data_IF_684764782369
#
_entry.id   IF_684764782369
#
_cell.length_a   1.000
_cell.length_b   1.000
_cell.length_c   1.000
_cell.angle_alpha   90.00
_cell.angle_beta   90.00
_cell.angle_gamma   90.00
#
_symmetry.space_group_name_H-M   'P 1'
#
loop_
_entity.id
_entity.type
_entity.pdbx_description
1 polymer ?
#
# COMPACT_ATOMS: atom_id res chain seq x y z
N UNK A 1 5.83 34.50 -47.90
CA UNK A 1 6.25 33.76 -46.09
C UNK A 1 5.13 33.07 -45.53
N UNK A 2 5.05 31.88 -45.57
CA UNK A 2 3.74 30.86 -44.71
C UNK A 2 3.65 31.51 -43.73
N UNK A 3 2.03 31.61 -43.42
CA UNK A 3 1.94 32.55 -42.36
C UNK A 3 1.44 30.95 -41.43
N UNK A 4 2.39 30.67 -40.41
CA UNK A 4 2.24 29.33 -39.52
C UNK A 4 0.94 29.73 -39.20
N UNK A 5 -0.41 28.91 -38.44
CA UNK A 5 -0.96 29.29 -37.99
C UNK A 5 -1.15 29.37 -37.00
N UNK A 6 -1.67 30.83 -36.00
CA UNK A 6 -1.98 30.79 -34.42
C UNK A 6 -1.67 29.06 -33.83
N UNK A 7 -2.83 28.71 -34.07
CA UNK A 7 -3.10 26.73 -33.77
C UNK A 7 -1.90 26.26 -33.59
N UNK A 8 -0.86 26.11 -34.88
CA UNK A 8 0.38 25.72 -34.86
C UNK A 8 1.67 26.18 -34.04
N UNK A 9 1.62 27.75 -33.98
CA UNK A 9 2.31 28.48 -32.84
C UNK A 9 2.04 27.92 -31.37
N UNK A 10 0.76 27.96 -30.72
CA UNK A 10 0.21 27.32 -30.16
C UNK A 10 0.48 25.68 -29.40
N UNK A 11 0.28 25.00 -30.75
CA UNK A 11 0.72 23.73 -30.53
C UNK A 11 2.34 23.87 -30.08
N UNK A 12 2.76 24.05 -30.83
CA UNK A 12 4.98 24.13 -30.67
C UNK A 12 4.89 24.78 -29.46
N UNK A 13 3.92 25.76 -28.36
CA UNK A 13 4.49 26.55 -27.25
C UNK A 13 4.18 25.11 -25.95
N UNK A 14 3.11 24.83 -26.41
CA UNK A 14 2.41 23.63 -25.82
C UNK A 14 3.61 22.03 -25.49
N UNK A 15 4.06 22.01 -26.62
CA UNK A 15 5.37 21.12 -26.58
C UNK A 15 6.65 21.78 -25.74
N UNK A 16 6.98 22.31 -26.15
CA UNK A 16 7.80 23.22 -25.50
C UNK A 16 7.74 23.06 -23.46
N UNK A 17 6.91 23.70 -23.47
CA UNK A 17 6.77 23.43 -21.82
C UNK A 17 6.09 22.00 -21.46
N UNK A 18 5.91 21.18 -22.15
CA UNK A 18 5.87 20.16 -21.68
C UNK A 18 7.25 19.36 -21.75
N UNK A 19 8.38 19.02 -22.86
CA UNK A 19 9.64 18.99 -22.67
C UNK A 19 10.90 19.76 -21.69
N UNK A 20 10.49 21.00 -21.21
CA UNK A 20 10.50 21.54 -20.31
C UNK A 20 10.54 20.79 -18.75
N UNK A 21 9.46 20.76 -18.52
CA UNK A 21 8.69 20.00 -16.72
C UNK A 21 9.30 18.80 -16.97
N UNK A 22 9.13 17.83 -18.40
CA UNK A 22 10.05 16.47 -17.65
C UNK A 22 11.49 16.37 -17.79
N UNK A 23 12.29 17.55 -18.12
CA UNK A 23 13.82 17.72 -18.42
C UNK A 23 14.14 17.98 -16.72
N UNK A 24 13.30 19.05 -16.24
CA UNK A 24 13.56 19.35 -14.79
C UNK A 24 13.11 18.15 -13.45
N UNK A 25 12.15 17.18 -13.71
CA UNK A 25 12.37 16.22 -13.02
C UNK A 25 13.09 14.90 -13.23
N UNK A 26 13.23 14.95 -14.02
CA UNK A 26 14.48 14.29 -14.53
C UNK A 26 15.81 14.23 -13.92
N UNK A 27 16.06 16.40 -13.92
CA UNK A 27 17.70 16.27 -13.12
C UNK A 27 17.15 16.39 -11.78
N UNK A 28 16.30 16.50 -11.23
CA UNK A 28 16.04 16.50 -10.03
C UNK A 28 16.32 15.10 -9.36
N UNK A 29 15.80 14.01 -9.93
CA UNK A 29 15.74 12.71 -9.47
C UNK A 29 16.92 11.95 -9.57
N UNK A 30 17.73 12.35 -10.92
CA UNK A 30 19.32 12.83 -10.81
C UNK A 30 19.82 12.62 -9.56
N UNK A 31 19.76 13.93 -9.09
CA UNK A 31 20.47 14.57 -8.21
C UNK A 31 20.64 14.08 -6.72
N UNK A 32 19.42 13.45 -6.45
CA UNK A 32 18.66 12.72 -5.57
C UNK A 32 19.28 11.55 -5.10
N UNK A 33 19.58 10.33 -6.28
CA UNK A 33 19.80 9.22 -6.47
C UNK A 33 21.63 9.61 -6.46
N UNK A 34 21.87 10.60 -6.94
CA UNK A 34 23.35 10.94 -6.65
C UNK A 34 23.43 11.01 -5.45
N UNK A 35 23.45 12.20 -4.53
CA UNK A 35 22.91 12.40 -3.31
C UNK A 35 23.16 11.04 -2.57
N UNK A 36 22.06 10.58 -2.61
CA UNK A 36 22.57 9.10 -1.80
C UNK A 36 23.13 8.03 -2.27
N UNK A 37 24.05 8.02 -3.30
CA UNK A 37 24.88 6.99 -3.45
C UNK A 37 26.44 7.89 -2.92
N UNK A 38 26.32 8.90 -2.90
CA UNK A 38 27.45 9.69 -2.36
C UNK A 38 27.52 9.58 -0.52
N UNK A 39 26.32 10.01 -0.38
CA UNK A 39 25.84 9.03 1.04
C UNK A 39 26.24 7.86 1.82
N UNK A 40 26.33 6.62 0.48
CA UNK A 40 26.69 5.23 0.90
C UNK A 40 27.82 4.90 0.86
N UNK A 41 28.61 5.78 0.04
CA UNK A 41 30.34 5.47 -0.35
C UNK A 41 30.49 6.05 0.61
N UNK A 42 30.10 7.54 1.71
CA UNK A 42 30.50 7.92 2.63
C UNK A 42 30.34 6.90 3.85
N UNK A 43 29.48 6.43 3.82
CA UNK A 43 28.97 5.32 5.16
C UNK A 43 30.06 4.09 4.99
N UNK A 44 30.76 3.64 4.17
CA UNK A 44 31.78 2.77 3.81
C UNK A 44 32.70 2.90 3.63
N UNK A 45 33.24 4.27 3.84
CA UNK A 45 34.45 4.92 3.99
C UNK A 45 35.17 4.25 2.65
N UNK A 46 34.89 4.87 1.44
CA UNK A 46 34.90 4.85 -0.01
C UNK A 46 35.00 6.10 -0.24
N UNK A 47 36.23 6.46 -0.41
CA UNK A 47 36.45 7.65 -1.45
C UNK A 47 35.35 7.94 -2.56
N UNK A 48 34.59 9.11 -2.38
CA UNK A 48 33.77 9.53 -3.92
C UNK A 48 34.13 10.08 -4.83
N UNK A 49 35.52 10.23 -4.85
CA UNK A 49 36.38 10.89 -6.10
C UNK A 49 36.92 9.81 -6.78
N UNK A 50 37.25 8.97 -6.30
CA UNK A 50 38.08 7.40 -6.72
C UNK A 50 36.95 5.88 -6.74
N UNK A 51 35.80 6.21 -6.52
CA UNK A 51 34.95 5.42 -5.89
C UNK A 51 34.67 5.17 -7.92
N UNK A 52 34.87 3.95 -8.65
CA UNK A 52 34.13 3.57 -9.60
C UNK A 52 32.60 3.15 -9.84
N UNK A 53 31.68 4.15 -10.59
CA UNK A 53 30.37 3.86 -10.18
C UNK A 53 29.73 2.52 -10.42
N UNK A 54 30.35 1.76 -11.73
CA UNK A 54 29.90 0.26 -11.77
C UNK A 54 30.32 -0.41 -10.94
N UNK A 55 31.19 -0.53 -9.81
CA UNK A 55 31.54 -1.51 -9.21
C UNK A 55 30.62 -1.54 -7.58
N UNK A 56 29.94 -0.84 -7.10
CA UNK A 56 29.49 -0.61 -5.95
C UNK A 56 27.91 -0.12 -6.14
N UNK A 57 27.16 -0.21 -7.57
CA UNK A 57 26.13 -0.09 -7.86
C UNK A 57 25.09 -1.43 -7.32
N UNK A 58 25.23 -2.24 -7.46
CA UNK A 58 24.38 -3.46 -6.60
C UNK A 58 24.80 -3.22 -4.90
N UNK A 59 25.86 -3.11 -4.39
CA UNK A 59 25.59 -3.08 -3.00
C UNK A 59 24.49 -1.72 -2.32
N UNK A 60 24.89 -0.44 -3.44
CA UNK A 60 24.09 0.60 -3.29
C UNK A 60 22.86 0.36 -3.45
N UNK A 61 22.25 -0.70 -4.27
CA UNK A 61 20.86 -1.09 -4.55
C UNK A 61 20.51 -1.19 -2.93
N UNK A 62 21.06 -2.18 -2.78
CA UNK A 62 21.28 -3.34 -1.39
C UNK A 62 21.08 -2.52 -0.38
N UNK A 63 21.94 -1.75 -0.34
CA UNK A 63 21.87 -0.62 1.23
C UNK A 63 20.61 0.31 0.83
N UNK A 64 20.38 0.61 0.15
CA UNK A 64 18.84 1.69 0.09
C UNK A 64 17.74 0.62 0.20
N UNK A 65 17.57 -0.58 -0.25
CA UNK A 65 16.71 -0.91 0.46
C UNK A 65 17.06 -1.87 1.93
N UNK A 66 17.89 -1.59 2.63
CA UNK A 66 18.26 -2.07 3.87
C UNK A 66 17.82 -0.41 4.63
N UNK A 67 17.78 0.34 3.64
CA UNK A 67 17.76 1.99 4.60
C UNK A 67 16.08 2.25 4.86
N UNK A 68 15.60 1.37 3.85
CA UNK A 68 14.04 1.55 3.97
C UNK A 68 13.29 0.15 4.59
N UNK A 69 13.88 -0.63 4.91
CA UNK A 69 13.10 -1.62 5.86
C UNK A 69 13.67 -1.12 6.99
N UNK A 70 14.61 -0.69 7.54
CA UNK A 70 14.95 0.03 8.68
C UNK A 70 13.84 1.10 8.99
N UNK A 71 13.49 1.95 8.02
CA UNK A 71 12.54 2.82 8.07
C UNK A 71 11.22 2.10 8.79
N UNK A 72 10.89 1.31 7.99
CA UNK A 72 9.71 0.24 8.25
C UNK A 72 9.78 -0.12 9.71
N UNK A 73 10.74 -0.59 10.16
CA UNK A 73 10.88 -1.55 11.44
C UNK A 73 11.07 -0.84 12.22
N UNK A 74 11.45 0.39 12.44
CA UNK A 74 11.43 1.75 13.61
C UNK A 74 10.19 2.66 13.41
N UNK A 75 9.37 2.59 12.25
CA UNK A 75 8.45 3.28 12.37
C UNK A 75 7.31 3.14 13.89
N UNK A 76 6.91 4.29 14.52
CA UNK A 76 5.85 4.09 15.24
C UNK A 76 4.95 3.46 15.64
N UNK A 77 4.75 3.90 14.37
CA UNK A 77 2.69 2.96 14.10
C UNK A 77 2.58 1.87 13.09
N UNK A 78 3.56 1.53 12.54
CA UNK A 78 3.40 0.71 11.58
C UNK A 78 3.83 -0.55 11.86
N UNK A 79 3.35 -1.94 12.33
CA UNK A 79 3.33 -3.13 12.46
C UNK A 79 3.59 -3.67 11.50
N UNK A 80 5.25 -3.92 11.38
CA UNK A 80 5.49 -4.67 10.17
C UNK A 80 5.55 -6.16 9.89
N UNK A 81 4.85 -6.90 9.36
CA UNK A 81 4.72 -8.08 9.36
C UNK A 81 3.57 -8.58 10.23
N UNK A 82 3.03 -7.32 10.79
CA UNK A 82 1.17 -7.93 11.56
C UNK A 82 0.15 -8.08 10.44
N UNK A 83 -0.69 -8.33 11.32
CA UNK A 83 -1.92 -8.55 10.37
C UNK A 83 -2.91 -7.30 11.07
N UNK A 84 -3.26 -6.36 9.82
CA UNK A 84 -4.25 -5.27 10.04
C UNK A 84 -5.87 -5.92 9.67
N UNK A 85 -6.29 -5.22 10.14
CA UNK A 85 -7.78 -5.88 9.63
C UNK A 85 -9.26 -4.73 9.06
N UNK A 86 -9.59 -5.05 8.58
CA UNK A 86 -10.59 -4.15 7.93
C UNK A 86 -12.19 -4.79 7.76
N UNK A 87 -13.17 -4.33 8.96
CA UNK A 87 -14.27 -4.67 8.76
C UNK A 87 -15.55 -4.05 8.46
N UNK A 88 -15.65 -2.85 7.76
CA UNK A 88 -16.55 -1.86 6.98
C UNK A 88 -17.28 -2.27 6.60
N UNK A 89 -18.46 -1.50 5.96
CA UNK A 89 -20.02 -2.20 5.79
C UNK A 89 -20.13 -3.18 4.79
N UNK A 90 -18.95 -3.63 3.87
CA UNK A 90 -19.09 -5.03 3.34
C UNK A 90 -19.74 -6.12 4.13
N UNK A 91 -20.28 -7.28 3.48
CA UNK A 91 -20.25 -8.42 3.56
C UNK A 91 -18.99 -9.24 4.09
N UNK A 92 -17.46 -8.67 3.86
CA UNK A 92 -16.45 -8.95 4.35
C UNK A 92 -15.46 -8.17 4.89
N UNK A 93 -14.52 -9.22 4.95
CA UNK A 93 -13.48 -8.94 6.38
C UNK A 93 -11.99 -8.77 5.95
N UNK A 94 -11.63 -8.03 5.49
CA UNK A 94 -10.13 -7.70 4.76
C UNK A 94 -8.91 -8.15 5.31
N UNK A 95 -8.35 -8.76 5.46
CA UNK A 95 -6.80 -8.91 6.39
C UNK A 95 -5.59 -8.70 5.36
N UNK A 96 -4.75 -7.55 5.99
CA UNK A 96 -3.62 -7.27 5.43
C UNK A 96 -2.59 -7.32 6.10
N UNK A 97 -1.46 -7.41 5.54
CA UNK A 97 0.02 -7.58 5.96
C UNK A 97 1.07 -6.57 5.21
N UNK A 98 1.49 -5.69 5.62
CA UNK A 98 2.67 -5.19 5.46
C UNK A 98 3.81 -5.40 5.70
N UNK A 99 4.65 -5.50 4.68
CA UNK A 99 5.90 -6.16 4.94
C UNK A 99 6.91 -5.51 5.27
N UNK A 100 8.11 -5.63 6.05
CA UNK A 100 9.03 -4.99 5.87
C UNK A 100 10.22 -4.54 4.83
N UNK A 101 9.65 -5.15 3.70
CA UNK A 101 9.94 -5.45 2.22
C UNK A 101 9.19 -4.53 1.38
N UNK A 102 8.42 -4.02 1.61
CA UNK A 102 7.40 -2.38 1.06
C UNK A 102 6.28 -3.61 0.36
N UNK A 103 6.16 -4.43 0.59
CA UNK A 103 5.00 -5.44 -0.21
C UNK A 103 3.94 -5.24 0.97
N UNK A 104 2.74 -5.49 0.43
CA UNK A 104 1.40 -5.40 0.68
C UNK A 104 1.12 -7.19 0.02
N UNK A 105 0.43 -7.52 1.45
CA UNK A 105 -0.44 -9.32 1.40
C UNK A 105 -1.65 -8.90 1.81
N UNK A 106 -3.10 -9.57 0.75
CA UNK A 106 -4.11 -9.47 1.24
C UNK A 106 -5.18 -10.73 1.40
N UNK A 107 -6.08 -10.83 1.99
CA UNK A 107 -7.10 -12.21 2.04
C UNK A 107 -8.24 -11.52 2.71
N UNK A 108 -9.35 -12.11 2.06
CA UNK A 108 -10.81 -11.74 2.28
C UNK A 108 -11.97 -12.63 2.37
N UNK A 109 -12.57 -13.14 3.82
CA UNK A 109 -13.44 -13.77 4.25
C UNK A 109 -14.53 -13.14 4.54
N UNK A 110 -15.82 -13.72 3.96
CA UNK A 110 -17.43 -13.51 4.29
C UNK A 110 -17.66 -13.31 5.56
N UNK A 111 -18.11 -12.35 5.91
CA UNK A 111 -18.80 -12.13 7.49
C UNK A 111 -19.84 -12.73 8.05
N UNK A 112 -20.69 -13.41 7.42
CA UNK A 112 -21.65 -14.53 7.55
C UNK A 112 -21.57 -15.49 8.23
N UNK A 113 -19.85 -15.80 8.51
CA UNK A 113 -19.66 -16.93 9.28
C UNK A 113 -19.22 -18.18 8.57
N UNK A 114 -19.41 -19.63 8.56
CA UNK A 114 -19.55 -20.34 7.92
C UNK A 114 -17.56 -21.85 7.50
N UNK A 115 -16.90 -21.39 6.77
CA UNK A 115 -15.82 -22.29 6.64
C UNK A 115 -14.17 -21.03 7.31
N UNK A 116 -14.93 -19.94 7.59
CA UNK A 116 -13.33 -19.49 8.05
C UNK A 116 -13.27 -18.74 9.29
N UNK A 117 -14.42 -18.50 9.53
CA UNK A 117 -14.90 -17.52 11.16
C UNK A 117 -15.68 -18.29 11.77
N UNK A 118 -15.36 -18.09 12.94
CA UNK A 118 -16.31 -18.41 14.17
C UNK A 118 -16.92 -17.15 14.00
N UNK A 119 -18.69 -17.21 14.76
CA UNK A 119 -19.01 -16.96 15.06
C UNK A 119 -18.87 -15.31 16.17
N UNK A 120 -19.43 -14.59 16.26
CA UNK A 120 -18.19 -13.16 17.10
C UNK A 120 -19.43 -13.87 18.47
N UNK A 121 -18.23 -13.95 19.35
CA UNK A 121 -18.53 -14.33 20.76
C UNK A 121 -17.55 -12.80 22.07
N UNK A 122 -18.42 -12.44 22.26
CA UNK A 122 -17.79 -11.09 23.38
C UNK A 122 -17.22 -10.02 22.55
N UNK A 123 -17.28 -9.91 21.14
CA UNK A 123 -17.00 -9.17 20.40
C UNK A 123 -16.21 -9.64 19.73
N UNK A 124 -15.22 -10.53 19.92
CA UNK A 124 -14.22 -11.18 19.40
C UNK A 124 -14.49 -12.65 18.63
N UNK A 125 -13.95 -12.28 16.95
CA UNK A 125 -13.59 -13.84 16.21
C UNK A 125 -12.50 -14.36 15.90
N UNK A 126 -12.52 -15.88 15.41
CA UNK A 126 -11.50 -16.75 15.06
C UNK A 126 -11.44 -16.89 13.74
N UNK A 127 -10.40 -16.93 13.35
CA UNK A 127 -9.86 -17.84 12.20
C UNK A 127 -9.98 -19.40 12.32
N UNK A 128 -10.92 -20.11 11.37
CA UNK A 128 -11.11 -21.56 12.05
C UNK A 128 -10.21 -22.66 11.34
N UNK A 129 -9.33 -21.92 10.49
CA UNK A 129 -7.94 -22.32 9.80
C UNK A 129 -6.81 -21.61 9.52
N UNK A 130 -5.77 -21.47 9.53
CA UNK A 130 -4.75 -20.57 8.93
C UNK A 130 -5.39 -19.94 7.63
N UNK A 131 -5.17 -19.12 7.60
CA UNK A 131 -5.57 -18.35 6.40
C UNK A 131 -4.51 -17.60 5.14
N UNK A 132 -4.26 -18.07 3.95
CA UNK A 132 -3.23 -16.99 3.16
C UNK A 132 -2.73 -15.92 2.88
N UNK A 133 -2.71 -15.20 2.76
CA UNK A 133 -2.31 -13.58 2.22
C UNK A 133 -1.42 -13.66 1.09
N UNK A 134 -1.88 -13.69 0.23
CA UNK A 134 -1.34 -13.42 -0.89
C UNK A 134 -0.76 -11.72 -1.55
N UNK A 135 0.37 -11.94 -1.95
CA UNK A 135 0.94 -10.67 -2.85
C UNK A 135 -0.42 -9.74 -3.46
N UNK A 136 -0.43 -8.41 -3.31
CA UNK A 136 -1.47 -7.57 -4.00
C UNK A 136 -1.19 -6.73 -4.46
N UNK A 137 0.54 -6.49 -3.77
CA UNK A 137 0.91 -5.24 -4.28
C UNK A 137 2.10 -4.55 -3.57
N UNK A 138 2.32 -3.07 -3.60
CA UNK A 138 3.91 -2.40 -3.17
C UNK A 138 2.92 -1.06 -1.75
N UNK A 139 3.65 -0.87 -1.15
CA UNK A 139 3.44 -0.13 -0.74
C UNK A 139 4.74 1.71 0.00
N UNK A 140 4.16 2.42 0.59
CA UNK A 140 5.17 3.23 0.83
C UNK A 140 4.72 4.28 2.03
N UNK A 141 5.50 4.08 2.92
CA UNK A 141 5.02 5.10 3.91
C UNK A 141 6.79 6.10 4.47
N UNK A 142 5.83 7.67 4.33
CA UNK A 142 7.33 8.38 4.49
C UNK A 142 6.40 9.12 5.85
N UNK A 143 7.04 9.24 6.96
CA UNK A 143 7.05 9.98 8.23
C UNK A 143 5.37 8.91 8.78
N UNK A 144 3.91 9.63 8.36
CA UNK A 144 2.37 8.82 8.75
C UNK A 144 1.87 9.00 7.55
N UNK A 145 2.32 9.31 6.08
CA UNK A 145 2.14 9.50 4.60
C UNK A 145 1.64 8.41 4.39
N UNK A 146 0.64 7.54 3.80
CA UNK A 146 0.61 6.05 3.45
C UNK A 146 0.34 6.33 2.08
N UNK A 147 1.21 5.11 1.18
CA UNK A 147 0.31 5.20 0.21
C UNK A 147 0.52 3.49 -0.87
N UNK A 148 -0.48 3.04 -1.30
CA UNK A 148 0.10 1.93 -1.50
C UNK A 148 -1.10 1.55 -2.81
N UNK A 149 0.12 0.88 -3.92
CA UNK A 149 -0.35 0.42 -5.02
C UNK A 149 -0.48 -1.08 -5.27
N UNK A 150 -1.90 -1.15 -6.01
CA UNK A 150 -2.07 -2.54 -5.76
C UNK A 150 -2.86 -2.98 -6.99
N UNK A 151 -3.03 -4.48 -7.61
CA UNK A 151 -3.46 -5.10 -8.65
C UNK A 151 -4.88 -5.77 -8.16
N UNK A 152 -5.68 -5.44 -8.45
CA UNK A 152 -7.20 -5.41 -8.05
C UNK A 152 -7.53 -6.02 -9.68
N UNK A 153 -8.03 -7.88 -9.61
CA UNK A 153 -8.72 -8.70 -10.61
C UNK A 153 -9.78 -9.14 -9.72
N UNK A 154 -11.09 -8.65 -10.84
CA UNK A 154 -12.42 -9.30 -10.37
C UNK A 154 -12.93 -10.17 -12.08
N UNK A 155 -13.82 -10.89 -11.79
CA UNK A 155 -14.73 -11.62 -12.97
C UNK A 155 -14.86 -10.22 -13.80
N UNK A 156 -15.16 -8.95 -13.31
CA UNK A 156 -15.69 -8.20 -15.07
C UNK A 156 -14.31 -6.80 -14.83
N UNK A 157 -13.18 -6.98 -14.02
CA UNK A 157 -12.21 -5.94 -14.35
C UNK A 157 -11.34 -6.30 -14.32
N UNK A 158 -10.06 -5.61 -14.45
CA UNK A 158 -8.70 -5.91 -13.93
C UNK A 158 -7.82 -4.32 -14.16
N UNK A 159 -7.81 -4.05 -12.98
CA UNK A 159 -6.86 -2.79 -12.81
C UNK A 159 -5.77 -2.57 -11.71
N UNK A 160 -4.97 -1.53 -12.32
CA UNK A 160 -3.71 -1.32 -11.32
C UNK A 160 -4.36 0.26 -10.15
N UNK A 161 -4.85 -0.07 -8.81
CA UNK A 161 -4.81 1.35 -8.03
C UNK A 161 -3.95 1.85 -7.75
N UNK A 162 -3.72 3.23 -7.10
CA UNK A 162 -3.13 3.61 -5.99
C UNK A 162 -4.25 4.10 -4.60
N UNK A 163 -4.17 3.71 -3.66
CA UNK A 163 -4.58 4.11 -2.20
C UNK A 163 -3.57 5.21 -1.44
N UNK A 164 -4.29 6.18 -1.34
CA UNK A 164 -3.70 7.17 -0.30
C UNK A 164 -4.08 7.55 0.71
N UNK A 165 -3.11 7.61 2.34
CA UNK A 165 -3.80 7.77 3.23
C UNK A 165 -3.32 8.38 4.20
N UNK A 166 -2.87 7.59 5.80
CA UNK A 166 -2.27 8.00 6.55
C UNK A 166 -2.12 6.68 7.53
N UNK A 167 -1.06 6.57 8.48
CA UNK A 167 -1.28 5.87 9.70
C UNK A 167 -1.28 6.63 10.72
N UNK A 168 -2.06 6.07 11.87
CA UNK A 168 -1.52 6.84 13.64
C UNK A 168 -2.23 5.87 14.31
N UNK A 169 -1.61 5.94 15.49
CA UNK A 169 -1.98 4.83 16.16
C UNK A 169 -2.76 2.99 15.68
N UNK A 170 -1.56 2.55 15.14
CA UNK A 170 -1.51 1.28 14.45
C UNK A 170 -2.75 1.16 13.93
N UNK A 171 -3.00 2.22 13.52
CA UNK A 171 -4.65 2.42 12.26
C UNK A 171 -4.39 2.83 10.92
N UNK A 172 -4.21 2.39 9.83
CA UNK A 172 -4.12 2.52 8.45
C UNK A 172 -5.36 3.16 7.84
N UNK A 173 -5.48 4.40 7.61
CA UNK A 173 -6.41 5.01 7.00
C UNK A 173 -6.62 5.30 5.80
N UNK A 174 -7.05 4.76 4.67
CA UNK A 174 -7.18 5.09 3.53
C UNK A 174 -8.26 5.96 2.79
N UNK A 175 -8.17 7.16 2.68
CA UNK A 175 -9.21 8.61 2.90
C UNK A 175 -9.05 8.44 0.88
N UNK A 176 -8.40 7.82 -0.12
CA UNK A 176 -9.10 7.36 -1.49
C UNK A 176 -7.82 6.97 -2.43
N UNK A 177 -8.23 6.60 -3.12
CA UNK A 177 -7.74 5.91 -4.26
C UNK A 177 -8.20 6.47 -5.58
N UNK A 178 -7.12 6.30 -6.32
CA UNK A 178 -6.98 6.77 -8.14
C UNK A 178 -6.41 5.45 -9.38
N UNK A 179 -6.91 5.36 -10.33
CA UNK A 179 -6.22 4.27 -11.31
C UNK A 179 -4.88 4.35 -11.65
N UNK A 180 -3.92 3.82 -11.64
CA UNK A 180 -2.72 4.32 -12.08
C UNK A 180 -2.34 3.82 -13.91
N UNK A 181 -1.58 4.32 -13.94
CA UNK A 181 -1.11 4.03 -15.68
C UNK A 181 -0.43 2.23 -15.74
N UNK A 182 -1.09 1.31 -16.38
CA UNK A 182 -0.81 0.27 -16.53
C UNK A 182 0.86 -0.05 -16.39
N UNK A 183 2.00 0.80 -16.58
CA UNK A 183 3.26 0.52 -16.09
C UNK A 183 3.92 1.43 -15.02
N UNK A 184 3.79 0.49 -13.68
CA UNK A 184 4.69 0.68 -12.76
C UNK A 184 4.88 1.96 -11.73
N UNK A 185 3.86 1.92 -10.87
CA UNK A 185 3.69 2.94 -9.68
C UNK A 185 2.68 3.86 -9.07
N UNK A 186 3.13 4.56 -8.63
CA UNK A 186 1.47 5.80 -7.62
C UNK A 186 1.25 7.21 -8.97
N UNK A 187 1.99 6.93 -9.94
CA UNK A 187 1.50 7.68 -10.99
C UNK A 187 0.12 7.72 -11.29
N UNK A 188 -0.94 8.73 -11.11
CA UNK A 188 -2.19 8.76 -11.41
C UNK A 188 -2.10 8.86 -13.11
N UNK A 189 -3.11 8.12 -13.79
CA UNK A 189 -3.56 8.42 -15.29
C UNK A 189 -4.49 9.78 -15.22
N UNK A 190 -4.03 10.70 -16.28
CA UNK A 190 -3.91 11.88 -16.69
C UNK A 190 -5.75 12.51 -16.02
N UNK A 191 -6.77 11.57 -16.98
CA UNK A 191 -7.94 11.79 -16.77
C UNK A 191 -8.80 10.48 -15.84
N UNK A 192 -7.83 10.07 -14.65
CA UNK A 192 -8.65 8.95 -13.51
C UNK A 192 -9.23 9.96 -12.94
N UNK A 193 -10.46 10.07 -12.66
CA UNK A 193 -10.93 10.39 -11.26
C UNK A 193 -10.52 9.51 -9.67
N UNK A 194 -10.37 10.78 -9.04
CA UNK A 194 -10.30 10.00 -8.00
C UNK A 194 -11.01 10.19 -6.70
N UNK A 195 -11.23 9.19 -6.20
CA UNK A 195 -12.60 8.40 -5.33
C UNK A 195 -12.23 8.71 -4.26
N UNK A 196 -13.03 9.39 -3.37
CA UNK A 196 -12.93 9.14 -2.03
C UNK A 196 -13.08 7.94 -1.35
N UNK A 197 -12.56 7.50 -0.12
CA UNK A 197 -12.89 6.12 1.14
C UNK A 197 -12.95 6.75 2.34
N UNK A 198 -12.85 6.05 3.20
CA UNK A 198 -12.74 5.63 4.36
C UNK A 198 -12.23 5.00 5.12
N UNK A 199 -11.41 3.49 4.39
CA UNK A 199 -11.13 2.10 4.93
C UNK A 199 -9.99 2.33 6.09
N UNK A 200 -10.59 1.71 7.18
CA UNK A 200 -9.59 1.71 8.71
C UNK A 200 -8.85 0.68 8.61
N UNK A 201 -7.79 0.39 8.52
CA UNK A 201 -7.52 -1.16 8.70
C UNK A 201 -6.55 -1.30 10.32
N UNK A 202 -6.92 -2.18 10.87
CA UNK A 202 -6.35 -1.74 12.84
C UNK A 202 -5.67 -2.72 12.40
N UNK A 203 -4.75 -2.85 12.70
CA UNK A 203 -3.86 -3.68 13.60
C UNK A 203 -4.68 -4.68 15.27
N UNK A 204 -4.22 -5.79 14.72
CA UNK A 204 -5.01 -6.92 15.76
C UNK A 204 -3.81 -7.71 16.54
N UNK A 205 -3.21 -7.39 17.79
CA UNK A 205 -2.13 -8.13 18.02
C UNK A 205 -2.64 -9.60 18.42
N UNK A 206 -3.47 -9.96 18.51
CA UNK A 206 -4.03 -11.70 18.68
C UNK A 206 -4.04 -12.18 17.03
N UNK A 207 -3.54 -11.95 16.25
CA UNK A 207 -3.34 -12.35 14.67
C UNK A 207 -2.14 -12.77 14.51
N UNK A 208 -1.82 -13.98 14.59
CA UNK A 208 -0.43 -14.43 14.30
C UNK A 208 -0.06 -14.20 12.53
N UNK A 209 1.13 -13.98 12.05
CA UNK A 209 1.18 -13.52 10.60
C UNK A 209 2.90 -14.88 10.41
N UNK A 210 2.80 -15.60 10.21
CA UNK A 210 3.55 -16.79 9.88
C UNK A 210 4.08 -16.78 7.97
N UNK A 211 5.44 -15.95 7.73
CA UNK A 211 5.84 -16.17 6.22
C UNK A 211 5.88 -17.63 5.90
N UNK A 212 5.25 -17.56 4.61
CA UNK A 212 4.83 -18.58 2.99
C UNK A 212 4.83 -18.58 1.98
N UNK A 213 5.26 -19.83 1.56
CA UNK A 213 5.46 -19.80 -0.19
C UNK A 213 3.96 -20.20 -0.48
N UNK A 214 2.91 -19.59 -1.11
CA UNK A 214 1.72 -19.83 -1.92
C UNK A 214 2.17 -21.36 -2.89
N UNK A 215 0.94 -21.69 -2.92
CA UNK A 215 1.42 -23.22 -3.86
C UNK A 215 1.92 -23.36 -5.13
N UNK A 216 2.17 -22.00 -5.63
CA UNK A 216 3.06 -21.52 -6.91
C UNK A 216 4.34 -21.18 -6.56
N UNK A 217 4.94 -20.83 -5.50
CA UNK A 217 6.35 -20.76 -4.65
C UNK A 217 6.31 -19.16 -4.21
N UNK A 218 5.52 -18.57 -4.96
CA UNK A 218 5.68 -16.90 -4.35
C UNK A 218 5.35 -16.62 -3.18
N UNK A 219 6.39 -15.90 -2.47
CA UNK A 219 5.97 -15.26 -0.87
C UNK A 219 4.37 -14.69 -0.63
N UNK A 220 4.43 -15.70 0.38
CA UNK A 220 2.38 -15.31 1.10
C UNK A 220 2.96 -15.64 2.58
N UNK A 221 1.42 -14.77 3.50
CA UNK A 221 1.61 -15.30 4.81
C UNK A 221 0.54 -16.35 5.07
N UNK A 222 0.82 -16.87 6.33
CA UNK A 222 -0.41 -17.50 6.84
C UNK A 222 -0.98 -16.78 8.03
N UNK A 223 -2.01 -16.93 8.41
CA UNK A 223 -2.96 -16.03 9.37
C UNK A 223 -3.08 -16.98 10.19
N UNK A 224 -3.27 -16.84 11.78
CA UNK A 224 -3.53 -17.75 12.81
C UNK A 224 -4.03 -16.88 13.80
N UNK A 225 -5.45 -17.35 14.48
CA UNK A 225 -5.68 -16.43 15.42
C UNK A 225 -6.80 -16.14 16.25
N UNK A 226 -7.67 -14.86 16.65
CA UNK A 226 -8.32 -13.83 17.02
C UNK A 226 -8.15 -12.60 17.02
N UNK A 227 -9.56 -12.25 16.63
CA UNK A 227 -9.57 -10.75 16.11
C UNK A 227 -10.88 -9.86 16.77
N UNK A 228 -10.35 -8.67 16.97
CA UNK A 228 -11.55 -7.92 17.79
C UNK A 228 -13.17 -7.28 16.42
N UNK A 229 -13.88 -8.07 17.12
CA UNK A 229 -14.88 -6.79 16.23
C UNK A 229 -15.30 -5.54 16.07
N UNK A 230 -14.91 -4.78 14.95
CA UNK A 230 -15.18 -3.50 15.44
C UNK A 230 -16.77 -3.35 15.34
N UNK A 231 -17.38 -2.61 16.05
CA UNK A 231 -18.39 -2.33 16.54
C UNK A 231 -18.78 -1.93 15.48
N UNK A 232 -19.84 -2.11 14.62
CA UNK A 232 -20.67 -1.01 13.84
C UNK A 232 -21.55 -0.46 14.24
N UNK A 233 -21.32 1.42 14.82
CA UNK A 233 -22.91 2.11 15.15
C UNK A 233 -23.95 1.86 14.31
N UNK A 234 -24.24 1.11 13.56
CA UNK A 234 -25.34 1.27 12.37
C UNK A 234 -25.94 -0.85 12.85
N UNK A 235 -25.12 -1.51 13.20
CA UNK A 235 -25.16 -2.52 13.71
C UNK A 235 -26.02 -2.39 15.06
N UNK A 236 -25.54 -1.19 15.90
CA UNK A 236 -25.62 -0.99 17.69
C UNK A 236 -27.29 -0.52 17.09
N UNK A 237 -27.70 0.84 16.02
CA UNK A 237 -28.71 0.92 16.15
C UNK A 237 -29.84 -0.11 15.89
N UNK A 238 -29.06 -0.35 14.54
CA UNK A 238 -30.33 -1.75 14.51
C UNK A 238 -30.36 -2.73 15.46
N UNK A 239 -29.69 -3.76 15.90
CA UNK A 239 -29.89 -4.53 17.16
C UNK A 239 -30.60 -3.85 18.26
N UNK A 240 -30.11 -2.47 18.74
CA UNK A 240 -31.39 -1.65 19.80
C UNK A 240 -32.45 -1.51 19.07
N UNK A 241 -32.74 -1.32 17.68
CA UNK A 241 -33.84 -1.05 17.10
C UNK A 241 -34.75 -2.48 17.02
N UNK A 242 -34.43 -3.39 16.84
CA UNK A 242 -34.90 -5.20 17.33
C UNK A 242 -35.15 -5.61 18.79
N UNK A 243 -34.28 -4.76 19.47
CA UNK A 243 -34.39 -5.03 21.09
C UNK A 243 -35.52 -4.51 21.15
N UNK A 244 -35.97 -3.37 20.95
CA UNK A 244 -37.14 -2.50 21.18
C UNK A 244 -38.45 -2.52 19.84
N UNK A 245 -38.42 -3.38 19.22
CA UNK A 245 -39.48 -3.82 18.48
C UNK A 245 -40.54 -4.94 19.11
N UNK A 246 -39.68 -5.83 20.27
CA UNK A 246 -40.33 -7.03 20.77
C UNK A 246 -41.18 -6.80 21.54
N UNK A 247 -42.23 -5.89 21.69
CA UNK A 247 -43.54 -5.90 22.37
C UNK A 247 -44.97 -5.61 21.67
#
# INVERSE_FOLDING_TARGET
MKQISKIVALMLLFVLVISCSLSKERKSKSKENHRAYVNYLISRNIDSIKANDLDNYDEFFAFKEEQKRQSLLQNTYLKTNKVYVYQGNRNVITFCIYSNEGYLYMAEAYKTGGMFLTEPKDGIRQLKQKTELNFLGFFELEDTIFKSSRHVKTPFYEMNQSDFGYIKNDTITLTAYYNVKKSGGYKKKWLAKTHKTNYKFIYQPDLRAIKSKNSSGFDAFLIEGSFNVERNLEEEKMLQLLENVKY
#
